data_IF_118013126608
#
_entry.id   IF_118013126608
#
_cell.length_a   1.000
_cell.length_b   1.000
_cell.length_c   1.000
_cell.angle_alpha   90.00
_cell.angle_beta   90.00
_cell.angle_gamma   90.00
#
_symmetry.space_group_name_H-M   'P 1'
#
loop_
_entity.id
_entity.type
_entity.pdbx_description
1 polymer ?
#
# COMPACT_ATOMS: atom_id res chain seq x y z
N UNK A 1 -20.71 26.17 9.53
CA UNK A 1 -19.60 25.71 8.41
C UNK A 1 -20.17 24.27 8.72
N UNK A 2 -20.56 23.98 7.81
CA UNK A 2 -20.12 22.37 7.07
C UNK A 2 -18.81 21.36 7.43
N UNK A 3 -18.80 20.40 8.64
CA UNK A 3 -17.79 19.96 8.79
C UNK A 3 -17.23 19.15 7.32
N UNK A 4 -16.35 19.46 6.57
CA UNK A 4 -15.43 18.45 5.67
C UNK A 4 -15.42 17.26 6.26
N UNK A 5 -15.84 16.13 5.29
CA UNK A 5 -16.33 14.47 5.71
C UNK A 5 -15.20 14.60 6.11
N UNK A 6 -14.55 13.70 7.13
CA UNK A 6 -13.43 12.82 6.96
C UNK A 6 -12.66 11.93 5.91
N UNK A 7 -11.67 11.80 6.03
CA UNK A 7 -11.33 10.57 5.02
C UNK A 7 -11.73 9.24 4.71
N UNK A 8 -12.18 8.84 5.87
CA UNK A 8 -13.17 8.04 6.41
C UNK A 8 -14.22 7.56 5.82
N UNK A 9 -15.32 8.57 6.17
CA UNK A 9 -16.39 8.98 5.43
C UNK A 9 -16.36 9.42 4.16
N UNK A 10 -15.97 9.74 3.40
CA UNK A 10 -15.82 9.64 1.91
C UNK A 10 -15.20 8.53 1.59
N UNK A 11 -14.52 7.59 2.06
CA UNK A 11 -14.22 6.17 1.48
C UNK A 11 -15.37 5.10 1.55
N UNK A 12 -16.00 5.34 2.91
CA UNK A 12 -17.64 4.70 2.90
C UNK A 12 -18.40 5.00 1.84
N UNK A 13 -18.41 6.43 1.88
CA UNK A 13 -19.45 6.93 0.13
C UNK A 13 -18.76 6.13 -0.78
N UNK A 14 -17.60 6.18 -1.54
CA UNK A 14 -17.22 5.84 -2.26
C UNK A 14 -17.39 4.39 -2.77
N UNK A 15 -16.81 3.66 -1.22
CA UNK A 15 -17.49 1.70 -1.50
C UNK A 15 -18.90 1.48 -1.62
N UNK A 16 -19.88 2.40 -1.48
CA UNK A 16 -20.81 2.46 -2.01
C UNK A 16 -21.67 2.48 -3.18
N UNK A 17 -20.92 3.25 -3.92
CA UNK A 17 -20.87 3.29 -5.33
C UNK A 17 -20.61 2.04 -6.38
N UNK A 18 -21.43 1.85 -7.53
CA UNK A 18 -20.79 0.40 -8.20
C UNK A 18 -19.08 0.89 -8.93
N UNK A 19 -19.14 2.15 -9.22
CA UNK A 19 -17.62 2.49 -9.81
C UNK A 19 -16.59 2.56 -8.53
N UNK A 20 -16.67 3.38 -7.31
CA UNK A 20 -16.37 3.06 -6.25
C UNK A 20 -15.75 1.66 -5.94
N UNK A 21 -16.89 0.77 -5.99
CA UNK A 21 -16.64 -0.60 -5.79
C UNK A 21 -15.39 -1.10 -6.82
N UNK A 22 -15.41 -1.14 -8.42
CA UNK A 22 -14.65 -1.35 -9.44
C UNK A 22 -13.65 -0.76 -9.29
N UNK A 23 -13.15 0.43 -8.81
CA UNK A 23 -12.22 0.82 -8.91
C UNK A 23 -11.11 0.37 -7.54
N UNK A 24 -11.78 0.13 -6.11
CA UNK A 24 -11.40 -0.14 -5.08
C UNK A 24 -10.92 -2.23 -5.70
N UNK A 25 -11.21 -2.56 -5.64
CA UNK A 25 -11.36 -4.18 -6.55
C UNK A 25 -9.79 -4.06 -7.49
N UNK A 26 -9.71 -2.73 -8.01
CA UNK A 26 -8.25 -3.32 -8.48
C UNK A 26 -7.33 -3.11 -7.76
N UNK A 27 -7.11 -3.50 -6.26
CA UNK A 27 -6.43 -3.43 -5.45
C UNK A 27 -5.85 -4.50 -5.31
N UNK A 28 -6.94 -5.36 -5.82
CA UNK A 28 -6.44 -6.96 -5.92
C UNK A 28 -5.22 -7.78 -6.85
N UNK A 29 -5.54 -6.98 -7.57
CA UNK A 29 -4.23 -7.36 -8.77
C UNK A 29 -3.14 -6.28 -8.62
N UNK A 30 -3.33 -5.04 -7.87
CA UNK A 30 -1.92 -4.45 -7.60
C UNK A 30 -1.35 -3.85 -6.50
N UNK A 31 -1.59 -3.38 -5.39
CA UNK A 31 -1.26 -3.06 -4.01
C UNK A 31 -1.37 -4.51 -3.27
N UNK A 32 -2.37 -5.33 -3.15
CA UNK A 32 -2.10 -6.62 -2.55
C UNK A 32 -0.96 -7.43 -3.05
N UNK A 33 -0.80 -7.60 -3.98
CA UNK A 33 0.43 -8.93 -4.31
C UNK A 33 1.79 -8.00 -3.85
N UNK A 34 1.54 -6.85 -3.99
CA UNK A 34 3.16 -6.10 -3.49
C UNK A 34 3.44 -6.36 -1.75
N UNK A 35 2.37 -5.93 -1.00
CA UNK A 35 1.98 -6.13 0.23
C UNK A 35 2.46 -7.63 0.38
N UNK A 36 1.39 -8.44 0.08
CA UNK A 36 1.96 -10.19 0.00
C UNK A 36 3.29 -10.58 -0.48
N UNK A 37 4.30 -10.02 -1.41
CA UNK A 37 5.39 -10.28 -1.86
C UNK A 37 6.32 -9.70 -0.49
N UNK A 38 6.21 -8.23 -0.28
CA UNK A 38 7.10 -8.06 0.93
C UNK A 38 6.61 -8.55 2.34
N UNK A 39 6.33 -9.34 2.81
CA UNK A 39 5.58 -9.60 3.85
C UNK A 39 5.65 -11.28 3.91
N UNK A 40 6.19 -12.17 2.94
CA UNK A 40 5.90 -13.55 2.59
C UNK A 40 7.34 -13.74 1.97
N UNK A 41 7.92 -13.47 0.82
CA UNK A 41 8.86 -13.03 0.34
C UNK A 41 10.07 -12.72 0.71
N UNK A 42 9.98 -11.34 1.29
CA UNK A 42 10.97 -10.49 1.62
C UNK A 42 10.71 -10.44 3.24
N UNK A 43 10.42 -11.34 3.84
CA UNK A 43 10.10 -11.35 5.24
C UNK A 43 10.12 -10.39 6.20
N UNK A 44 9.58 -9.24 5.81
CA UNK A 44 9.59 -7.94 6.12
C UNK A 44 8.20 -7.72 6.63
N UNK A 45 7.76 -8.10 8.37
CA UNK A 45 6.89 -7.87 8.89
C UNK A 45 6.41 -6.78 10.03
N UNK A 46 7.85 -6.29 10.40
CA UNK A 46 7.78 -5.47 11.28
C UNK A 46 8.86 -4.29 11.09
N UNK A 47 8.59 -3.28 11.54
CA UNK A 47 9.64 -1.76 12.08
C UNK A 47 10.15 -1.76 13.27
N UNK A 48 11.23 -1.27 12.81
CA UNK A 48 11.96 -1.59 14.53
C UNK A 48 12.14 0.03 14.89
N UNK A 49 12.54 0.94 13.94
CA UNK A 49 12.13 2.23 14.13
C UNK A 49 11.15 2.74 14.97
N UNK A 50 10.96 4.08 15.67
CA UNK A 50 9.88 4.49 16.20
C UNK A 50 9.92 5.97 15.42
N UNK A 51 8.24 6.29 15.73
CA UNK A 51 8.27 8.19 14.82
C UNK A 51 8.23 7.84 13.56
N UNK A 52 7.38 8.81 13.26
CA UNK A 52 7.17 8.87 11.66
C UNK A 52 7.80 8.69 10.62
N UNK A 53 8.72 9.45 10.94
CA UNK A 53 9.91 9.73 10.12
C UNK A 53 10.76 8.75 9.70
N UNK A 54 11.27 7.61 11.11
CA UNK A 54 11.61 7.01 10.92
C UNK A 54 11.19 5.46 10.24
N UNK A 55 9.86 5.21 10.75
CA UNK A 55 8.91 4.53 10.06
C UNK A 55 9.00 4.44 8.37
N UNK A 56 8.68 6.12 7.74
CA UNK A 56 8.98 6.22 6.25
C UNK A 56 10.03 5.69 5.77
N UNK A 57 11.27 5.99 6.55
CA UNK A 57 12.72 5.65 6.00
C UNK A 57 12.92 4.23 5.74
N UNK A 58 12.73 3.42 7.00
CA UNK A 58 12.46 2.08 6.67
C UNK A 58 11.59 1.66 5.89
N UNK A 59 10.55 1.55 5.16
CA UNK A 59 9.56 1.76 4.94
C UNK A 59 10.00 2.16 3.03
N UNK A 60 10.83 3.31 2.90
CA UNK A 60 11.47 3.52 1.67
C UNK A 60 12.55 2.77 1.12
N UNK A 61 13.46 1.99 2.46
CA UNK A 61 13.98 1.05 1.61
C UNK A 61 13.74 0.01 1.51
N UNK A 62 12.40 -0.97 2.12
CA UNK A 62 11.47 -2.00 1.71
C UNK A 62 11.22 -1.92 0.47
N UNK A 63 10.73 -0.86 -0.08
CA UNK A 63 9.85 -0.76 -1.21
C UNK A 63 11.17 -0.34 -2.48
N UNK A 64 12.13 0.30 -2.20
CA UNK A 64 13.17 0.04 -3.09
C UNK A 64 13.99 -1.32 -3.28
N UNK A 65 14.27 -2.02 -2.27
CA UNK A 65 14.31 -3.37 -2.46
C UNK A 65 13.60 -4.29 -2.98
N UNK A 66 12.04 -3.71 -3.46
CA UNK A 66 11.14 -4.52 -3.99
C UNK A 66 10.93 -4.14 -5.26
N UNK A 67 11.12 -2.87 -5.82
CA UNK A 67 11.32 -2.06 -7.40
C UNK A 67 12.51 -3.06 -8.26
N UNK A 68 14.01 -2.87 -6.87
CA UNK A 68 14.83 -3.73 -7.66
C UNK A 68 14.64 -5.57 -7.92
N UNK A 69 14.06 -6.12 -7.42
CA UNK A 69 13.51 -7.12 -7.13
C UNK A 69 12.65 -7.37 -8.15
N UNK A 70 11.66 -6.60 -8.62
CA UNK A 70 10.99 -6.39 -9.65
C UNK A 70 11.35 -6.21 -11.05
N UNK A 71 12.13 -5.38 -10.85
CA UNK A 71 13.37 -5.11 -12.39
C UNK A 71 14.16 -6.09 -12.56
N UNK A 72 14.34 -6.97 -11.94
CA UNK A 72 15.34 -8.01 -11.88
C UNK A 72 14.67 -8.97 -12.75
N UNK A 73 13.56 -9.22 -12.24
CA UNK A 73 12.51 -10.14 -12.93
C UNK A 73 11.82 -9.73 -13.90
N UNK A 74 11.79 -8.63 -14.19
CA UNK A 74 11.62 -8.03 -15.25
C UNK A 74 12.59 -7.66 -16.73
N UNK A 75 13.50 -8.28 -16.35
CA UNK A 75 14.87 -8.33 -17.29
C UNK A 75 15.22 -9.13 -17.85
N UNK A 76 15.08 -10.25 -16.75
CA UNK A 76 15.16 -11.97 -17.31
C UNK A 76 14.04 -12.33 -18.18
#
# INVERSE_FOLDING_TARGET
MATEATAVQRMKHQLKTCAGRAQYGLRKKTVEPVFGIIKTLMRFRQILLRGLGAVRGEWSWVTLAWNIRRMAVLRG
#
